data_IF_665901617363
#
_entry.id   IF_665901617363
#
_cell.length_a   1.000
_cell.length_b   1.000
_cell.length_c   1.000
_cell.angle_alpha   90.00
_cell.angle_beta   90.00
_cell.angle_gamma   90.00
#
_symmetry.space_group_name_H-M   'P 1'
#
loop_
_entity.id
_entity.type
_entity.pdbx_description
1 polymer ?
#
# COMPACT_ATOMS: atom_id res chain seq x y z
N UNK A 1 34.68 -42.93 -39.33
CA UNK A 1 34.63 -43.13 -37.81
C UNK A 1 34.90 -41.52 -37.50
N UNK A 2 35.92 -40.82 -37.70
CA UNK A 2 35.94 -39.35 -37.52
C UNK A 2 35.22 -38.25 -37.95
N UNK A 3 34.40 -38.05 -38.87
CA UNK A 3 33.41 -37.67 -39.70
C UNK A 3 32.18 -37.60 -38.93
N UNK A 4 31.81 -38.77 -38.58
CA UNK A 4 30.39 -38.71 -37.39
C UNK A 4 30.47 -38.30 -36.54
N UNK A 5 31.96 -38.56 -35.71
CA UNK A 5 31.64 -38.08 -34.53
C UNK A 5 31.52 -36.11 -34.39
N UNK A 6 32.40 -35.68 -35.36
CA UNK A 6 32.01 -34.32 -35.52
C UNK A 6 30.61 -33.51 -36.04
N UNK A 7 29.63 -35.19 -36.84
CA UNK A 7 28.22 -34.33 -36.66
C UNK A 7 27.71 -34.22 -35.31
N UNK A 8 27.92 -35.57 -34.33
CA UNK A 8 27.14 -35.70 -33.29
C UNK A 8 27.24 -34.83 -32.31
N UNK A 9 28.53 -34.09 -32.63
CA UNK A 9 29.31 -33.20 -30.99
C UNK A 9 28.55 -31.79 -32.47
N UNK A 10 28.54 -31.68 -33.57
CA UNK A 10 27.48 -30.65 -33.74
C UNK A 10 26.09 -30.57 -33.35
N UNK A 11 25.09 -31.81 -33.56
CA UNK A 11 24.06 -31.67 -32.92
C UNK A 11 23.42 -31.54 -31.56
N UNK A 12 24.69 -31.78 -30.65
CA UNK A 12 24.48 -31.61 -29.33
C UNK A 12 24.78 -30.22 -28.52
N UNK A 13 25.32 -29.16 -29.65
CA UNK A 13 24.93 -27.87 -29.24
C UNK A 13 24.09 -27.20 -30.04
N UNK A 14 23.06 -27.49 -30.74
CA UNK A 14 22.15 -27.34 -31.14
C UNK A 14 20.86 -27.85 -30.51
N UNK A 15 20.99 -28.41 -29.81
CA UNK A 15 20.06 -29.13 -28.26
C UNK A 15 20.25 -28.57 -27.15
N UNK A 16 20.69 -27.18 -27.05
CA UNK A 16 21.62 -26.74 -25.74
C UNK A 16 20.69 -25.59 -25.72
N UNK A 17 19.74 -25.06 -26.66
CA UNK A 17 19.39 -23.64 -27.13
C UNK A 17 18.13 -23.55 -25.35
N UNK A 18 18.02 -22.29 -25.27
CA UNK A 18 17.08 -21.48 -24.34
C UNK A 18 16.57 -22.73 -22.87
N UNK A 19 17.46 -22.99 -22.03
CA UNK A 19 17.16 -22.82 -20.35
C UNK A 19 16.46 -21.07 -20.64
N UNK A 20 14.87 -21.86 -19.98
CA UNK A 20 14.11 -20.53 -19.74
C UNK A 20 14.39 -20.17 -18.10
N UNK A 21 15.28 -19.21 -18.13
CA UNK A 21 15.49 -18.64 -16.94
C UNK A 21 13.94 -17.79 -15.78
N UNK A 22 13.49 -18.74 -15.38
CA UNK A 22 12.23 -18.36 -14.57
C UNK A 22 12.80 -17.60 -13.79
N UNK A 23 12.87 -16.25 -14.07
CA UNK A 23 13.06 -15.03 -12.79
C UNK A 23 12.21 -14.99 -12.06
N UNK A 24 11.92 -15.52 -10.84
CA UNK A 24 11.18 -15.60 -9.82
C UNK A 24 11.31 -13.71 -9.71
N UNK A 25 9.82 -12.75 -10.03
CA UNK A 25 10.25 -11.51 -9.60
C UNK A 25 10.14 -11.66 -7.50
N UNK A 26 10.60 -10.53 -7.26
CA UNK A 26 11.38 -10.88 -5.84
C UNK A 26 9.73 -9.82 -5.47
N UNK A 27 9.38 -10.46 -4.15
CA UNK A 27 7.90 -9.71 -4.19
C UNK A 27 7.80 -8.51 -3.34
N UNK A 28 9.32 -8.11 -2.70
CA UNK A 28 9.77 -6.94 -2.29
C UNK A 28 10.37 -6.29 -2.87
N UNK A 29 11.02 -6.40 -4.21
CA UNK A 29 11.32 -5.39 -5.52
C UNK A 29 10.42 -4.40 -5.50
N UNK A 30 11.06 -3.21 -5.37
CA UNK A 30 10.29 -2.11 -5.65
C UNK A 30 10.16 -2.39 -7.39
N UNK A 31 8.61 -1.46 -7.62
CA UNK A 31 8.49 -1.63 -9.10
C UNK A 31 9.48 -0.51 -10.05
N UNK A 32 10.52 -1.00 -10.68
CA UNK A 32 11.53 -0.58 -11.05
C UNK A 32 10.97 -0.36 -12.76
N UNK A 33 10.91 1.03 -13.18
CA UNK A 33 10.12 1.34 -14.79
C UNK A 33 9.04 0.98 -14.97
N UNK A 34 8.23 1.76 -14.53
CA UNK A 34 6.48 2.51 -15.57
C UNK A 34 6.85 3.75 -15.11
N UNK A 35 6.22 4.54 -16.16
CA UNK A 35 5.69 6.10 -16.32
C UNK A 35 4.50 6.02 -15.79
N UNK A 36 3.80 4.52 -15.24
CA UNK A 36 2.51 4.70 -14.06
C UNK A 36 2.23 4.81 -12.52
N UNK A 37 1.54 5.61 -12.00
CA UNK A 37 1.58 5.40 -10.63
C UNK A 37 1.72 4.07 -9.91
N UNK A 38 2.41 3.46 -9.41
CA UNK A 38 2.58 2.37 -8.80
C UNK A 38 2.33 2.25 -7.53
N UNK A 39 1.42 1.46 -6.47
CA UNK A 39 0.99 1.42 -5.06
C UNK A 39 2.04 1.87 -4.35
N UNK A 40 3.33 1.45 -4.43
CA UNK A 40 4.35 1.72 -3.59
C UNK A 40 5.00 3.44 -4.09
N UNK A 41 4.79 3.83 -5.09
CA UNK A 41 4.55 5.23 -5.14
C UNK A 41 3.75 6.00 -4.52
N UNK A 42 2.79 5.66 -4.64
CA UNK A 42 1.72 6.29 -4.01
C UNK A 42 2.13 6.33 -2.38
N UNK A 43 2.01 5.21 -1.86
CA UNK A 43 2.41 4.90 -0.43
C UNK A 43 3.70 5.61 0.01
N UNK A 44 4.67 5.62 -1.00
CA UNK A 44 5.81 6.30 -0.66
C UNK A 44 5.90 7.98 -0.34
N UNK A 45 4.87 8.61 -1.35
CA UNK A 45 4.83 9.52 -1.39
C UNK A 45 4.09 10.25 -0.69
N UNK A 46 2.80 9.24 0.09
CA UNK A 46 2.21 9.56 1.31
C UNK A 46 2.92 9.63 2.73
N UNK A 47 4.17 8.50 2.65
CA UNK A 47 4.80 8.44 3.91
C UNK A 47 5.58 10.23 4.12
N UNK A 48 6.06 10.52 2.96
CA UNK A 48 6.75 11.69 2.93
C UNK A 48 6.14 12.76 3.38
N UNK A 49 4.99 12.86 2.31
CA UNK A 49 3.78 14.05 2.58
C UNK A 49 3.61 14.05 4.58
N UNK A 50 3.40 12.92 5.37
CA UNK A 50 2.84 12.70 6.49
C UNK A 50 3.95 13.24 7.31
N UNK A 51 5.41 12.77 7.41
CA UNK A 51 6.64 12.79 8.06
C UNK A 51 6.54 14.49 7.83
N UNK A 52 6.32 15.20 6.64
CA UNK A 52 6.27 16.23 6.62
C UNK A 52 5.31 17.49 7.08
N UNK A 53 4.59 16.65 7.25
CA UNK A 53 3.33 17.15 7.90
C UNK A 53 3.76 17.41 9.52
N UNK A 54 4.11 16.33 9.91
CA UNK A 54 4.57 16.01 11.88
C UNK A 54 5.72 16.79 11.69
N UNK A 55 6.51 17.06 11.18
CA UNK A 55 7.57 18.14 11.28
C UNK A 55 7.04 19.43 11.00
N UNK A 56 6.00 19.60 10.87
CA UNK A 56 5.43 21.03 10.86
C UNK A 56 5.51 22.07 12.30
N UNK A 57 6.18 23.12 12.62
CA UNK A 57 5.84 23.42 13.64
C UNK A 57 4.29 23.79 14.15
N UNK A 58 3.80 24.04 12.99
CA UNK A 58 2.08 24.08 13.08
C UNK A 58 1.88 22.73 14.01
N UNK A 59 1.99 21.66 13.47
CA UNK A 59 1.68 19.85 14.37
C UNK A 59 2.66 20.50 15.82
N UNK A 60 3.58 20.75 15.52
CA UNK A 60 4.13 20.79 17.04
C UNK A 60 3.36 21.71 18.53
N UNK A 61 2.82 22.84 17.76
CA UNK A 61 1.83 24.11 18.82
C UNK A 61 0.83 22.76 19.18
N UNK A 62 0.03 22.18 18.31
CA UNK A 62 -1.19 21.90 18.51
C UNK A 62 -0.84 20.18 19.68
N UNK A 63 -0.13 20.03 19.16
CA UNK A 63 0.68 18.38 19.93
C UNK A 63 1.30 18.67 21.26
N UNK A 64 1.38 20.22 21.73
CA UNK A 64 2.55 20.43 22.59
C UNK A 64 2.05 20.06 23.67
N UNK A 65 0.61 19.77 24.33
CA UNK A 65 0.13 19.90 25.70
C UNK A 65 -0.59 19.07 25.85
N UNK A 66 -1.22 18.40 24.78
CA UNK A 66 -2.21 17.59 25.13
C UNK A 66 -2.20 16.60 22.97
N UNK A 67 -2.93 15.43 23.12
CA UNK A 67 -2.96 14.52 22.21
C UNK A 67 -4.47 14.68 21.58
N UNK A 68 -4.50 15.29 20.54
CA UNK A 68 -5.92 16.13 19.98
C UNK A 68 -6.49 15.22 19.27
N UNK A 69 -7.48 15.07 19.26
CA UNK A 69 -8.28 13.72 18.58
C UNK A 69 -8.61 14.05 16.98
N UNK A 70 -8.35 13.17 16.32
CA UNK A 70 -8.51 13.22 14.89
C UNK A 70 -8.93 12.25 14.44
N UNK A 71 -9.29 12.39 12.78
CA UNK A 71 -10.18 10.82 12.46
C UNK A 71 -9.28 11.05 11.05
N UNK A 72 -8.99 9.97 10.11
CA UNK A 72 -8.57 10.38 8.89
C UNK A 72 -9.59 10.26 7.69
N UNK A 73 -9.90 10.68 6.97
CA UNK A 73 -11.02 10.75 6.07
C UNK A 73 -10.58 9.83 4.91
N UNK A 74 -11.46 9.35 3.71
CA UNK A 74 -11.07 8.14 2.92
C UNK A 74 -10.32 9.44 1.81
N UNK A 75 -9.62 8.85 1.17
CA UNK A 75 -8.90 9.26 0.50
C UNK A 75 -9.85 9.11 -1.14
N UNK A 76 -9.71 10.12 -1.66
CA UNK A 76 -10.66 10.10 -3.16
C UNK A 76 -9.75 10.01 -3.74
N UNK A 77 -9.92 8.94 -4.42
CA UNK A 77 -9.48 8.56 -5.93
C UNK A 77 -10.01 9.59 -7.08
N UNK A 78 -9.43 10.32 -7.81
CA UNK A 78 -9.77 11.19 -9.06
C UNK A 78 -9.03 11.06 -10.12
N UNK A 79 -8.61 9.35 -10.49
CA UNK A 79 -8.20 9.23 -11.53
C UNK A 79 -9.04 7.71 -12.11
N UNK A 80 -8.76 7.38 -13.51
CA UNK A 80 -9.39 6.71 -14.34
C UNK A 80 -8.97 5.10 -13.75
N UNK A 81 -7.93 4.88 -12.96
CA UNK A 81 -6.82 3.67 -12.67
C UNK A 81 -7.80 3.37 -11.34
N UNK A 82 -7.83 1.96 -11.01
CA UNK A 82 -8.44 1.44 -9.82
C UNK A 82 -6.93 1.47 -9.00
N UNK A 83 -6.95 2.48 -7.74
CA UNK A 83 -6.32 2.54 -7.05
C UNK A 83 -6.69 1.93 -5.78
N UNK A 84 -5.69 1.51 -4.70
CA UNK A 84 -6.18 1.00 -3.48
C UNK A 84 -6.18 2.07 -2.44
N UNK A 85 -7.25 3.08 -2.64
CA UNK A 85 -7.26 4.09 -1.57
C UNK A 85 -7.06 3.66 0.04
N UNK A 86 -7.36 2.74 0.09
CA UNK A 86 -7.73 2.50 1.49
C UNK A 86 -5.87 1.86 2.30
N UNK A 87 -5.99 0.97 1.39
CA UNK A 87 -3.91 0.51 1.93
C UNK A 87 -3.13 2.05 2.08
N UNK A 88 -4.08 3.31 1.70
CA UNK A 88 -3.18 4.19 1.67
C UNK A 88 -3.56 4.85 3.40
N UNK A 89 -4.68 4.68 3.29
CA UNK A 89 -5.37 5.89 3.93
C UNK A 89 -5.06 5.00 5.56
N UNK A 90 -4.67 3.62 5.44
CA UNK A 90 -4.63 2.82 6.45
C UNK A 90 -3.30 3.05 7.05
N UNK A 91 -1.83 3.22 6.11
CA UNK A 91 -0.46 3.35 6.27
C UNK A 91 -0.51 4.88 6.81
N UNK A 92 -1.54 5.90 6.54
CA UNK A 92 -1.51 6.94 7.28
C UNK A 92 -1.89 7.03 8.57
N UNK A 93 -2.80 6.72 8.69
CA UNK A 93 -3.42 6.26 10.29
C UNK A 93 -2.22 5.90 11.25
N UNK A 94 -2.04 4.99 10.52
CA UNK A 94 -0.62 3.65 11.57
C UNK A 94 0.57 4.56 11.50
N UNK A 95 0.89 5.29 10.54
CA UNK A 95 2.29 6.48 10.75
C UNK A 95 2.01 7.27 11.78
N UNK A 96 0.49 7.97 11.63
CA UNK A 96 0.12 9.16 12.61
C UNK A 96 -0.03 8.63 14.57
N UNK A 97 -0.59 7.08 14.10
CA UNK A 97 -1.05 6.36 15.54
C UNK A 97 0.44 6.25 16.21
N UNK A 98 1.31 5.89 15.55
CA UNK A 98 2.46 5.31 16.02
C UNK A 98 4.05 6.68 16.23
N UNK A 99 3.20 8.30 16.07
CA UNK A 99 3.86 8.78 16.13
C UNK A 99 3.49 9.28 18.08
N UNK A 100 2.63 8.95 18.32
CA UNK A 100 2.06 9.03 19.63
C UNK A 100 1.34 10.49 20.03
N UNK A 101 1.45 11.34 19.01
CA UNK A 101 1.25 12.51 18.95
C UNK A 101 -0.64 13.13 19.46
N UNK A 102 -1.43 12.15 18.37
CA UNK A 102 -2.53 11.74 18.17
C UNK A 102 -3.60 10.63 18.94
N UNK A 103 -4.42 10.91 18.74
CA UNK A 103 -5.70 9.86 19.06
C UNK A 103 -6.32 10.26 18.15
N UNK A 104 -7.41 8.76 17.78
CA UNK A 104 -8.21 8.87 16.42
C UNK A 104 -8.95 7.84 16.77
N UNK A 105 -10.44 8.40 16.08
CA UNK A 105 -11.58 7.91 16.07
C UNK A 105 -11.62 6.82 14.27
N UNK A 106 -11.86 5.81 14.73
CA UNK A 106 -12.47 4.75 13.74
C UNK A 106 -13.83 5.16 13.56
N UNK A 107 -14.29 6.11 12.30
CA UNK A 107 -15.17 6.32 11.37
C UNK A 107 -16.43 5.44 11.20
N UNK A 108 -15.61 3.82 10.36
CA UNK A 108 -16.65 2.61 9.91
C UNK A 108 -16.80 2.30 11.63
N UNK A 109 -16.14 1.79 12.70
CA UNK A 109 -16.49 1.31 13.94
C UNK A 109 -17.85 2.52 14.18
N UNK A 110 -17.52 3.46 14.63
CA UNK A 110 -18.53 4.43 14.68
C UNK A 110 -20.12 4.70 13.86
N UNK A 111 -19.93 4.21 12.76
CA UNK A 111 -21.14 4.05 11.63
C UNK A 111 -21.36 2.18 12.56
N UNK A 112 -20.50 1.21 12.40
CA UNK A 112 -21.28 0.24 12.80
C UNK A 112 -21.96 0.41 13.99
N UNK A 113 -20.89 1.20 14.75
CA UNK A 113 -22.06 1.38 16.85
C UNK A 113 -23.51 2.37 16.29
N UNK A 114 -23.42 3.46 15.22
CA UNK A 114 -24.54 4.29 14.85
C UNK A 114 -25.90 2.92 14.46
N UNK A 115 -25.32 2.10 13.22
CA UNK A 115 -26.58 1.14 12.09
C UNK A 115 -26.60 0.17 13.82
N UNK A 116 -26.16 -0.23 14.92
CA UNK A 116 -26.36 -1.35 15.68
C UNK A 116 -27.71 -0.90 16.97
N UNK A 117 -27.43 1.47 17.16
CA UNK A 117 -28.12 1.97 18.33
C UNK A 117 -29.58 2.07 17.28
N UNK A 118 -29.47 2.16 16.22
CA UNK A 118 -30.41 2.51 15.20
C UNK A 118 -31.35 1.40 15.02
N UNK A 119 -30.98 -0.02 14.86
CA UNK A 119 -31.42 -1.17 14.79
C UNK A 119 -32.43 -1.18 16.40
N UNK A 120 -31.67 -1.31 17.72
CA UNK A 120 -32.09 -0.97 18.66
C UNK A 120 -33.67 0.40 19.12
N UNK A 121 -33.38 1.38 18.50
CA UNK A 121 -34.10 2.44 18.43
C UNK A 121 -35.10 1.96 17.68
N UNK A 122 -35.34 1.69 16.17
CA UNK A 122 -36.16 2.20 15.52
C UNK A 122 -37.01 0.82 14.78
N UNK A 123 -36.31 -0.22 14.78
CA UNK A 123 -36.81 -1.36 14.69
C UNK A 123 -37.70 -2.42 14.97
N UNK A 124 -39.10 -2.91 14.18
CA UNK A 124 -40.03 -3.89 14.57
C UNK A 124 -40.02 -4.99 15.14
N UNK A 125 -38.15 -5.48 14.64
CA UNK A 125 -38.31 -6.60 15.87
C UNK A 125 -38.28 -6.90 17.07
N UNK A 126 -38.29 -6.19 17.69
CA UNK A 126 -38.29 -5.61 19.81
C UNK A 126 -39.33 -5.06 19.82
#
# INVERSE_FOLDING_TARGET
MKKSVIVLLGLAVILGGCSNKVSYGDSQAVETTTVDFGSTDLQTIAGEMIDSMMMSGSVAVITQDSRPIVFVERIKNKTTEHIDTESITDSISTKMLNSGKFRFVDMDRVESVRDQLNFQNNDELV
#
